data_IF_132560715944
#
_entry.id   IF_132560715944
#
_cell.length_a   1.000
_cell.length_b   1.000
_cell.length_c   1.000
_cell.angle_alpha   90.00
_cell.angle_beta   90.00
_cell.angle_gamma   90.00
#
_symmetry.space_group_name_H-M   'P 1'
#
loop_
_entity.id
_entity.type
_entity.pdbx_description
1 polymer ?
#
# COMPACT_ATOMS: atom_id res chain seq x y z
N UNK A 1 -19.22 43.53 -25.65
CA UNK A 1 -20.43 42.21 -25.68
C UNK A 1 -19.66 41.22 -26.10
N UNK A 2 -19.68 40.84 -27.19
CA UNK A 2 -19.06 39.72 -27.85
C UNK A 2 -18.16 39.46 -27.86
N UNK A 3 -16.71 39.76 -27.06
CA UNK A 3 -15.94 39.33 -27.37
C UNK A 3 -15.83 38.48 -25.76
N UNK A 4 -16.47 38.95 -24.64
CA UNK A 4 -16.43 38.21 -23.36
C UNK A 4 -17.23 37.16 -23.83
N UNK A 5 -18.42 36.87 -24.74
CA UNK A 5 -18.93 35.82 -24.99
C UNK A 5 -18.52 34.77 -25.33
N UNK A 6 -17.73 35.17 -26.84
CA UNK A 6 -16.55 34.34 -27.38
C UNK A 6 -15.67 33.01 -26.18
N UNK A 7 -15.26 34.30 -25.32
CA UNK A 7 -14.02 33.77 -24.34
C UNK A 7 -15.13 32.57 -23.30
N UNK A 8 -16.00 32.94 -23.00
CA UNK A 8 -17.25 32.43 -21.92
C UNK A 8 -17.27 31.43 -23.14
N UNK A 9 -17.66 31.23 -24.17
CA UNK A 9 -18.05 29.88 -25.00
C UNK A 9 -16.32 28.69 -24.99
N UNK A 10 -15.30 29.56 -25.57
CA UNK A 10 -14.39 28.71 -25.61
C UNK A 10 -13.41 28.17 -23.98
N UNK A 11 -14.29 28.73 -23.09
CA UNK A 11 -14.02 28.21 -21.82
C UNK A 11 -14.61 27.23 -21.51
N UNK A 12 -15.82 27.31 -21.45
CA UNK A 12 -17.45 25.96 -21.09
C UNK A 12 -16.60 24.99 -22.24
N UNK A 13 -16.34 25.36 -23.46
CA UNK A 13 -15.78 24.11 -24.73
C UNK A 13 -14.60 23.18 -23.92
N UNK A 14 -13.86 23.79 -23.80
CA UNK A 14 -12.47 23.56 -22.77
C UNK A 14 -12.21 22.88 -21.80
N UNK A 15 -14.06 23.22 -20.58
CA UNK A 15 -14.09 22.19 -19.48
C UNK A 15 -14.71 21.30 -19.67
N UNK A 16 -15.86 21.20 -21.00
CA UNK A 16 -16.55 20.03 -21.41
C UNK A 16 -15.61 19.11 -21.29
N UNK A 17 -14.77 19.18 -22.84
CA UNK A 17 -13.46 18.81 -23.50
C UNK A 17 -13.09 18.12 -22.11
N UNK A 18 -12.31 18.62 -20.99
CA UNK A 18 -11.54 18.04 -20.11
C UNK A 18 -12.24 16.79 -19.06
N UNK A 19 -13.68 17.63 -18.66
CA UNK A 19 -14.10 16.27 -18.27
C UNK A 19 -14.78 15.35 -18.54
N UNK A 20 -14.82 15.30 -19.73
CA UNK A 20 -15.35 14.25 -21.01
C UNK A 20 -13.71 13.40 -20.61
N UNK A 21 -12.63 13.71 -21.18
CA UNK A 21 -11.41 12.66 -21.00
C UNK A 21 -10.95 12.46 -19.80
N UNK A 22 -11.48 13.20 -18.74
CA UNK A 22 -10.75 12.77 -17.42
C UNK A 22 -12.14 11.83 -16.85
N UNK A 23 -13.41 12.01 -17.07
CA UNK A 23 -14.24 10.78 -17.13
C UNK A 23 -13.92 9.20 -17.85
N UNK A 24 -13.77 9.48 -19.51
CA UNK A 24 -13.41 8.26 -19.48
C UNK A 24 -11.87 8.30 -19.13
N UNK A 25 -10.73 8.26 -18.77
CA UNK A 25 -9.68 8.00 -17.96
C UNK A 25 -10.19 7.21 -16.75
N UNK A 26 -10.85 8.05 -16.28
CA UNK A 26 -11.21 7.53 -14.99
C UNK A 26 -12.02 6.05 -15.11
N UNK A 27 -13.29 5.74 -16.03
CA UNK A 27 -14.18 4.80 -16.42
C UNK A 27 -12.94 3.87 -16.71
N UNK A 28 -11.45 4.02 -17.97
CA UNK A 28 -10.59 3.13 -17.91
C UNK A 28 -10.05 2.27 -17.20
N UNK A 29 -10.00 3.17 -15.81
CA UNK A 29 -9.22 2.86 -14.73
C UNK A 29 -9.69 1.77 -13.92
N UNK A 30 -11.32 2.35 -13.66
CA UNK A 30 -12.01 1.26 -13.15
C UNK A 30 -12.03 0.13 -13.39
N UNK A 31 -12.42 0.37 -15.02
CA UNK A 31 -12.92 -0.89 -15.88
C UNK A 31 -11.06 -2.14 -16.21
N UNK A 32 -10.38 -1.41 -16.01
CA UNK A 32 -8.47 -2.01 -15.80
C UNK A 32 -8.75 -2.55 -14.19
N UNK A 33 -8.95 -1.74 -13.25
CA UNK A 33 -9.17 -2.44 -11.87
C UNK A 33 -9.53 -3.70 -11.64
N UNK A 34 -10.91 -3.82 -12.28
CA UNK A 34 -11.77 -4.52 -11.90
C UNK A 34 -11.60 -5.57 -13.21
N UNK A 35 -10.53 -6.04 -14.32
CA UNK A 35 -9.92 -7.04 -14.70
C UNK A 35 -9.29 -7.80 -14.22
N UNK A 36 -9.77 -9.05 -13.80
CA UNK A 36 -8.47 -10.49 -13.39
C UNK A 36 -6.89 -10.03 -13.78
N UNK A 37 -6.22 -9.97 -12.54
CA UNK A 37 -4.87 -9.95 -12.83
C UNK A 37 -4.10 -10.82 -13.53
N UNK A 38 -3.12 -10.82 -14.56
CA UNK A 38 -2.49 -12.17 -15.01
C UNK A 38 -2.04 -13.22 -14.30
N UNK A 39 -1.81 -14.39 -14.90
CA UNK A 39 -1.78 -15.61 -13.62
C UNK A 39 0.00 -15.29 -13.67
N UNK A 40 0.44 -15.62 -12.91
CA UNK A 40 1.63 -15.87 -12.30
C UNK A 40 2.74 -16.63 -13.39
N UNK A 41 3.70 -16.48 -13.19
CA UNK A 41 5.03 -17.12 -14.05
C UNK A 41 4.69 -18.28 -13.82
N UNK A 42 5.42 -19.38 -13.93
CA UNK A 42 5.47 -20.72 -13.59
C UNK A 42 6.36 -20.92 -12.81
N UNK A 43 7.38 -19.86 -12.17
CA UNK A 43 8.22 -20.85 -11.34
C UNK A 43 8.23 -18.36 -10.32
N UNK A 44 7.53 -18.08 -9.99
CA UNK A 44 7.50 -16.41 -9.29
C UNK A 44 8.58 -16.41 -8.34
N UNK A 45 8.94 -15.49 -8.40
CA UNK A 45 10.35 -15.02 -7.33
C UNK A 45 9.81 -15.26 -6.51
N UNK A 46 10.63 -15.19 -4.96
CA UNK A 46 10.38 -15.45 -3.58
C UNK A 46 10.52 -13.54 -3.13
N UNK A 47 9.40 -13.19 -2.83
CA UNK A 47 9.49 -11.40 -2.30
C UNK A 47 9.41 -12.19 -0.81
N UNK A 48 9.75 -10.56 -0.24
CA UNK A 48 9.76 -9.94 0.97
C UNK A 48 8.69 -8.98 0.94
N UNK A 49 8.07 -8.61 2.26
CA UNK A 49 7.24 -7.50 1.99
C UNK A 49 7.44 -6.89 3.72
N UNK A 50 8.20 -5.73 3.51
CA UNK A 50 8.31 -5.43 4.75
C UNK A 50 7.71 -4.13 5.20
N UNK A 51 7.20 -3.85 6.58
CA UNK A 51 6.28 -3.08 7.12
C UNK A 51 6.74 -2.35 8.33
N UNK A 52 7.18 -1.52 8.02
CA UNK A 52 8.00 -0.44 8.98
C UNK A 52 6.44 -0.29 9.73
N UNK A 53 6.17 0.07 11.22
CA UNK A 53 5.29 -0.08 12.25
C UNK A 53 5.32 0.84 13.06
N UNK A 54 4.36 1.66 13.27
CA UNK A 54 4.90 2.92 14.73
C UNK A 54 3.49 2.85 15.24
N UNK A 55 3.22 2.93 16.61
CA UNK A 55 1.77 3.06 17.43
C UNK A 55 0.88 2.17 16.83
N UNK A 56 -0.14 2.33 17.95
CA UNK A 56 -1.35 1.40 17.44
C UNK A 56 -2.35 2.00 16.61
N UNK A 57 -3.14 1.49 15.43
CA UNK A 57 -4.19 2.24 14.85
C UNK A 57 -5.33 0.96 15.27
N UNK A 58 -6.53 1.87 14.56
CA UNK A 58 -7.76 1.10 14.65
C UNK A 58 -8.03 -0.11 13.76
N UNK A 59 -6.98 0.29 12.69
CA UNK A 59 -7.45 -0.64 11.44
C UNK A 59 -5.69 -1.34 11.03
N UNK A 60 -4.64 -1.48 11.93
CA UNK A 60 -3.64 -1.90 12.05
C UNK A 60 -3.10 -3.47 11.96
N UNK A 61 -4.26 -4.06 12.64
CA UNK A 61 -4.47 -5.66 12.86
C UNK A 61 -5.11 -6.02 11.14
N UNK A 62 -6.20 -5.63 10.75
CA UNK A 62 -6.61 -5.77 9.70
C UNK A 62 -5.96 -4.95 8.50
N UNK A 63 -5.35 -4.56 8.16
CA UNK A 63 -4.33 -3.81 7.07
C UNK A 63 -3.49 -5.19 7.51
N UNK A 64 -2.70 -5.39 8.33
CA UNK A 64 -1.24 -6.39 8.37
C UNK A 64 -1.79 -7.92 8.06
N UNK A 65 -3.21 -8.41 8.91
CA UNK A 65 -3.98 -9.52 8.12
C UNK A 65 -4.05 -9.61 6.68
N UNK A 66 -4.11 -8.45 5.92
CA UNK A 66 -4.72 -8.59 4.50
C UNK A 66 -3.45 -8.65 3.75
N UNK A 67 -1.92 -8.38 4.28
CA UNK A 67 -0.95 -9.01 3.35
C UNK A 67 -0.85 -10.45 3.87
N UNK A 68 -0.86 -11.59 4.97
CA UNK A 68 -0.98 -12.95 4.95
C UNK A 68 -1.79 -13.72 3.81
N UNK A 69 -2.99 -12.65 3.92
CA UNK A 69 -3.91 -13.52 2.52
C UNK A 69 -3.81 -13.62 1.30
N UNK A 70 -2.66 -12.57 0.96
CA UNK A 70 -1.77 -12.65 -0.43
C UNK A 70 -1.74 -14.04 -1.48
N UNK A 71 -2.46 -14.57 -2.52
CA UNK A 71 -2.45 -15.40 -2.97
C UNK A 71 -0.96 -15.79 -3.95
N UNK A 72 -0.15 -15.60 -3.14
CA UNK A 72 1.24 -15.52 -3.53
C UNK A 72 2.31 -16.12 -3.13
N UNK A 73 3.10 -17.40 -4.13
CA UNK A 73 3.83 -18.05 -3.15
C UNK A 73 5.46 -17.64 -2.60
N UNK A 74 5.64 -18.25 -1.16
CA UNK A 74 6.93 -18.03 -1.30
C UNK A 74 7.46 -16.33 -0.71
N UNK A 75 6.58 -16.26 0.26
CA UNK A 75 6.35 -14.74 0.72
C UNK A 75 7.06 -14.84 1.96
N UNK A 76 8.10 -14.02 2.54
CA UNK A 76 8.20 -13.75 3.32
C UNK A 76 7.75 -12.08 4.25
N UNK A 77 7.33 -12.16 5.27
CA UNK A 77 6.65 -10.82 5.92
C UNK A 77 7.42 -10.80 6.92
N UNK A 78 8.28 -9.33 7.25
CA UNK A 78 9.05 -8.55 8.14
C UNK A 78 8.55 -7.08 8.40
N UNK A 79 8.26 -7.53 10.15
CA UNK A 79 6.93 -6.58 10.06
C UNK A 79 7.51 -5.90 11.69
N UNK A 80 8.46 -4.30 11.18
CA UNK A 80 9.18 -3.73 12.56
C UNK A 80 8.76 -2.96 13.01
N UNK A 81 9.32 -2.68 14.43
CA UNK A 81 8.49 -1.71 15.39
C UNK A 81 10.09 -1.33 15.83
N UNK A 82 10.26 0.21 16.33
CA UNK A 82 11.37 1.18 17.06
C UNK A 82 12.08 -0.09 17.93
N UNK A 83 11.23 -0.27 19.34
CA UNK A 83 11.16 -0.73 20.45
C UNK A 83 10.25 -1.75 21.09
N UNK A 84 10.65 -2.49 21.88
CA UNK A 84 9.56 -3.36 22.47
C UNK A 84 8.05 -2.83 22.96
N UNK A 85 8.66 -1.33 23.83
CA UNK A 85 7.41 -0.95 23.75
C UNK A 85 6.23 -0.16 23.06
N UNK A 86 6.80 -0.35 22.05
CA UNK A 86 5.92 0.29 20.50
C UNK A 86 4.42 -0.73 20.74
N UNK A 87 3.11 -0.43 20.66
CA UNK A 87 2.26 -1.07 20.88
C UNK A 87 1.70 -1.02 19.48
N UNK A 88 1.97 -0.78 18.50
CA UNK A 88 2.55 -1.53 17.49
C UNK A 88 2.50 -2.90 17.35
N UNK A 89 3.21 -3.40 18.07
CA UNK A 89 3.95 -4.26 18.47
C UNK A 89 2.37 -6.03 18.32
N UNK A 90 1.98 -5.09 19.39
CA UNK A 90 0.46 -6.18 19.63
C UNK A 90 -0.24 -6.87 18.39
N UNK A 91 -0.09 -6.17 17.27
CA UNK A 91 -0.99 -6.95 16.06
C UNK A 91 -0.14 -7.48 15.36
N UNK A 92 0.68 -7.39 15.17
CA UNK A 92 1.53 -9.00 14.35
C UNK A 92 1.77 -10.07 15.27
N UNK A 93 2.19 -9.85 16.30
CA UNK A 93 2.07 -10.62 17.51
C UNK A 93 0.81 -11.46 17.57
N UNK A 94 -0.30 -10.90 17.74
CA UNK A 94 -1.69 -12.13 17.64
C UNK A 94 -1.59 -12.52 16.23
N UNK A 95 -1.49 -11.65 15.18
CA UNK A 95 -1.32 -12.18 13.89
C UNK A 95 -0.75 -13.55 14.07
N UNK A 96 0.91 -13.44 14.10
CA UNK A 96 2.00 -14.84 14.36
C UNK A 96 1.19 -16.32 15.00
N UNK A 97 0.23 -15.82 15.82
CA UNK A 97 -0.87 -17.12 16.45
C UNK A 97 -2.06 -17.25 15.66
N UNK A 98 -2.36 -16.75 14.56
CA UNK A 98 -3.46 -16.54 14.04
C UNK A 98 -3.40 -17.20 12.36
N UNK A 99 -1.96 -16.89 12.04
CA UNK A 99 -1.49 -17.42 10.83
C UNK A 99 -0.04 -18.32 10.91
N UNK A 100 -0.15 -19.17 11.79
CA UNK A 100 1.49 -20.00 12.05
C UNK A 100 2.09 -20.08 11.01
N UNK A 101 1.42 -20.77 9.92
CA UNK A 101 2.08 -20.65 8.38
C UNK A 101 2.80 -19.73 7.71
N UNK A 102 2.38 -18.61 7.82
CA UNK A 102 2.90 -17.36 7.99
C UNK A 102 4.52 -17.81 7.73
N UNK A 103 5.12 -17.00 7.06
CA UNK A 103 6.55 -16.78 7.14
C UNK A 103 6.92 -15.57 7.92
N UNK A 104 6.67 -15.53 9.24
CA UNK A 104 6.21 -13.95 9.82
C UNK A 104 7.30 -14.14 10.96
N UNK A 105 8.15 -12.75 10.38
CA UNK A 105 9.35 -12.40 11.23
C UNK A 105 8.35 -10.73 11.82
N UNK A 106 9.27 -10.69 13.35
CA UNK A 106 9.01 -9.57 14.10
C UNK A 106 10.45 -9.03 14.38
N UNK A 107 10.71 -7.29 13.71
CA UNK A 107 11.81 -7.13 13.82
C UNK A 107 12.18 -5.95 14.58
N UNK A 108 12.83 -5.92 15.65
CA UNK A 108 12.60 -4.31 16.68
C UNK A 108 14.18 -4.10 16.78
N UNK A 109 14.01 -2.35 16.30
CA UNK A 109 15.08 -1.71 16.16
C UNK A 109 14.96 -0.57 15.04
N UNK A 110 15.60 0.20 15.51
CA UNK A 110 15.73 0.91 13.83
C UNK A 110 17.65 1.12 13.81
N UNK A 111 18.34 1.16 12.68
CA UNK A 111 19.26 1.15 12.24
C UNK A 111 19.65 3.24 12.20
N UNK A 112 20.92 3.25 13.36
CA UNK A 112 21.38 4.65 13.77
C UNK A 112 21.78 5.14 12.43
N UNK A 113 21.80 6.69 12.62
CA UNK A 113 22.18 7.81 11.40
C UNK A 113 21.52 8.17 10.74
N UNK A 114 20.12 7.33 11.15
CA UNK A 114 18.88 7.99 9.60
C UNK A 114 17.59 8.71 10.54
N UNK A 115 17.64 9.83 10.01
CA UNK A 115 16.81 10.63 10.91
C UNK A 115 15.07 10.18 10.12
N UNK A 116 15.01 9.76 9.08
CA UNK A 116 13.69 9.01 9.00
C UNK A 116 13.55 7.81 9.46
N UNK A 117 12.69 7.48 10.41
CA UNK A 117 12.62 6.05 11.15
C UNK A 117 12.16 5.11 10.49
N UNK A 118 10.74 5.29 9.39
CA UNK A 118 10.53 4.74 8.76
C UNK A 118 11.70 3.79 7.60
N UNK A 119 12.42 4.39 7.07
CA UNK A 119 13.65 4.05 6.56
C UNK A 119 14.68 3.14 7.52
N UNK A 120 15.00 3.70 8.70
CA UNK A 120 15.36 2.89 9.47
C UNK A 120 15.16 1.96 10.10
N UNK A 121 14.06 1.85 10.61
CA UNK A 121 13.63 -0.27 10.45
C UNK A 121 13.88 -0.80 9.13
N UNK A 122 13.91 0.03 7.44
CA UNK A 122 13.77 -1.09 6.65
C UNK A 122 15.38 -1.02 6.27
N UNK A 123 16.25 -0.43 6.89
CA UNK A 123 17.94 -0.87 6.91
C UNK A 123 18.05 -1.90 7.88
N UNK A 124 17.76 -2.18 8.89
CA UNK A 124 17.45 -3.11 9.63
C UNK A 124 16.98 -4.14 9.62
N UNK A 125 15.62 -4.64 8.93
CA UNK A 125 14.93 -5.69 8.35
C UNK A 125 16.12 -5.90 6.80
#
# INVERSE_FOLDING_TARGET
>A
MEFFRLIAVIGVAAAIVYYAVASAVALRFVRRRNAPPPPLPPSPPAIAVLKPLHGLSPTLADNLASYLKLDYPRVQYLFGVADRGDRALEAPVALKTLFPHANLEIVVGEESGYSNRKVAKLIRM
#
